data_IF_855645270119
#
_entry.id   IF_855645270119
#
_cell.length_a   1.000
_cell.length_b   1.000
_cell.length_c   1.000
_cell.angle_alpha   90.00
_cell.angle_beta   90.00
_cell.angle_gamma   90.00
#
_symmetry.space_group_name_H-M   'P 1'
#
loop_
_entity.id
_entity.type
_entity.pdbx_description
1 polymer ?
#
# COMPACT_ATOMS: atom_id res chain seq x y z
N UNK A 1 -46.24 -34.91 -21.89
CA UNK A 1 -45.34 -35.07 -23.57
C UNK A 1 -45.23 -33.65 -23.24
N UNK A 2 -43.78 -33.11 -23.22
CA UNK A 2 -43.01 -32.01 -23.48
C UNK A 2 -42.95 -31.69 -24.86
N UNK A 3 -43.41 -30.02 -25.25
CA UNK A 3 -43.18 -30.11 -26.84
C UNK A 3 -41.49 -29.40 -27.07
N UNK A 4 -40.86 -29.36 -28.53
CA UNK A 4 -39.51 -29.40 -27.98
C UNK A 4 -39.06 -27.91 -27.95
N UNK A 5 -38.08 -27.67 -27.53
CA UNK A 5 -37.07 -26.75 -27.49
C UNK A 5 -36.57 -26.03 -28.90
N UNK A 6 -37.13 -24.95 -28.86
CA UNK A 6 -36.45 -23.96 -29.76
C UNK A 6 -35.47 -23.12 -29.12
N UNK A 7 -34.39 -23.19 -30.10
CA UNK A 7 -33.17 -22.89 -30.27
C UNK A 7 -32.81 -21.56 -30.88
N UNK A 8 -33.45 -19.97 -30.40
CA UNK A 8 -33.40 -18.94 -30.46
C UNK A 8 -31.49 -18.76 -30.36
N UNK A 9 -31.00 -18.82 -31.59
CA UNK A 9 -30.01 -17.91 -32.02
C UNK A 9 -29.95 -16.40 -31.60
N UNK A 10 -29.28 -15.84 -30.70
CA UNK A 10 -29.09 -14.78 -30.15
C UNK A 10 -28.32 -14.14 -31.36
N UNK A 11 -29.06 -13.32 -31.88
CA UNK A 11 -28.86 -12.35 -33.52
C UNK A 11 -26.90 -11.63 -32.89
N UNK A 12 -25.79 -12.04 -33.82
CA UNK A 12 -24.73 -11.00 -33.52
C UNK A 12 -25.13 -9.35 -34.17
N UNK A 13 -24.68 -8.91 -33.10
CA UNK A 13 -24.40 -7.10 -32.97
C UNK A 13 -23.28 -6.81 -33.36
N UNK A 14 -22.93 -6.58 -34.49
CA UNK A 14 -21.45 -6.09 -34.38
C UNK A 14 -21.04 -4.91 -33.52
N UNK A 15 -19.92 -4.94 -33.12
CA UNK A 15 -19.37 -3.68 -32.44
C UNK A 15 -18.76 -2.89 -33.46
N UNK A 16 -18.38 -1.80 -33.29
CA UNK A 16 -17.62 -1.35 -34.48
C UNK A 16 -16.19 -1.29 -33.81
N UNK A 17 -14.88 -1.23 -34.87
CA UNK A 17 -13.77 -1.93 -34.43
C UNK A 17 -12.60 -0.12 -34.30
N UNK A 18 -12.82 0.36 -33.01
CA UNK A 18 -11.98 1.36 -32.63
C UNK A 18 -11.22 0.90 -31.74
N UNK A 19 -9.99 0.73 -31.29
CA UNK A 19 -8.99 0.09 -30.59
C UNK A 19 -8.90 -1.24 -29.99
N UNK A 20 -7.85 -2.04 -31.44
CA UNK A 20 -7.33 -3.55 -31.28
C UNK A 20 -6.11 -2.83 -30.26
N UNK A 21 -5.90 -3.25 -28.94
CA UNK A 21 -4.78 -2.71 -28.37
C UNK A 21 -4.60 -4.51 -27.93
N UNK A 22 -3.56 -4.50 -28.80
CA UNK A 22 -2.27 -6.01 -29.16
C UNK A 22 -1.96 -5.56 -28.15
N UNK A 23 -1.44 -6.27 -26.97
CA UNK A 23 -0.53 -6.57 -25.59
C UNK A 23 -1.17 -7.39 -24.69
N UNK A 24 -1.54 -8.35 -24.59
CA UNK A 24 -1.45 -9.43 -23.33
C UNK A 24 -0.46 -9.19 -22.27
N UNK A 25 -1.13 -8.61 -21.06
CA UNK A 25 0.05 -8.47 -19.80
C UNK A 25 1.01 -9.76 -19.41
N UNK A 26 1.85 -10.52 -20.56
CA UNK A 26 2.31 -11.54 -19.96
C UNK A 26 3.24 -11.41 -18.45
N UNK A 27 2.47 -11.67 -17.67
CA UNK A 27 2.88 -11.88 -16.25
C UNK A 27 3.66 -13.57 -15.80
N UNK A 28 4.83 -13.58 -15.40
CA UNK A 28 5.48 -14.49 -15.64
C UNK A 28 4.93 -15.89 -14.63
N UNK A 29 4.27 -16.62 -14.96
CA UNK A 29 3.62 -17.66 -14.29
C UNK A 29 5.04 -18.48 -13.73
N UNK A 30 6.22 -18.19 -13.82
CA UNK A 30 7.63 -18.81 -13.71
C UNK A 30 8.69 -18.55 -12.53
N UNK A 31 8.54 -18.54 -11.12
CA UNK A 31 9.11 -18.25 -9.97
C UNK A 31 10.81 -18.17 -10.31
N UNK A 32 11.22 -18.86 -10.91
CA UNK A 32 12.51 -19.31 -11.48
C UNK A 32 13.04 -18.13 -12.31
N UNK A 33 12.21 -17.40 -12.83
CA UNK A 33 13.18 -16.74 -14.10
C UNK A 33 13.13 -15.25 -13.15
N UNK A 34 14.30 -14.74 -13.54
CA UNK A 34 13.55 -12.91 -13.12
C UNK A 34 13.39 -12.09 -14.50
N UNK A 35 12.36 -11.45 -14.24
CA UNK A 35 12.10 -10.56 -15.62
C UNK A 35 13.18 -10.13 -16.74
N UNK A 36 13.26 -9.87 -17.77
CA UNK A 36 14.19 -9.23 -17.83
C UNK A 36 13.97 -7.53 -18.28
N UNK A 37 12.94 -7.03 -17.83
CA UNK A 37 12.93 -5.34 -17.11
C UNK A 37 13.00 -5.17 -16.36
N UNK A 38 13.77 -6.26 -14.78
CA UNK A 38 14.33 -5.39 -14.26
C UNK A 38 15.43 -4.74 -14.40
N UNK A 39 16.02 -4.02 -15.57
CA UNK A 39 17.04 -3.92 -15.71
C UNK A 39 17.39 -2.17 -15.99
N UNK A 40 16.18 -1.53 -15.89
CA UNK A 40 16.53 -0.15 -16.33
C UNK A 40 16.12 0.93 -14.98
N UNK A 41 16.32 0.62 -14.01
CA UNK A 41 15.48 1.10 -12.47
C UNK A 41 17.27 1.43 -12.10
N UNK A 42 16.58 2.66 -10.95
CA UNK A 42 18.06 2.85 -9.97
C UNK A 42 17.88 1.83 -8.82
N UNK A 43 18.97 0.95 -9.16
CA UNK A 43 19.26 -0.07 -8.56
C UNK A 43 19.80 0.23 -7.52
N UNK A 44 19.39 0.34 -5.72
CA UNK A 44 19.73 0.59 -4.68
C UNK A 44 20.17 -0.95 -3.95
N UNK A 45 21.34 -1.32 -4.13
CA UNK A 45 21.37 -3.00 -3.57
C UNK A 45 21.89 -2.38 -2.06
N UNK A 46 20.75 -2.64 -1.69
CA UNK A 46 21.81 -3.08 0.18
C UNK A 46 21.83 -4.34 0.81
N UNK A 47 23.01 -4.73 0.41
CA UNK A 47 22.82 -5.97 0.83
C UNK A 47 23.28 -6.41 2.36
N UNK A 48 22.38 -6.76 3.13
CA UNK A 48 22.79 -6.82 4.70
C UNK A 48 21.97 -8.07 4.74
N UNK A 49 22.80 -9.20 4.61
CA UNK A 49 22.63 -10.49 4.60
C UNK A 49 21.45 -11.33 4.01
N UNK A 50 20.04 -10.63 4.99
CA UNK A 50 18.83 -11.42 4.54
C UNK A 50 17.85 -10.08 3.76
N UNK A 51 18.21 -9.01 2.99
CA UNK A 51 17.48 -7.41 2.58
C UNK A 51 18.22 -7.55 1.18
N UNK A 52 16.88 -7.64 0.34
CA UNK A 52 17.35 -7.20 -0.91
C UNK A 52 16.17 -6.35 -1.24
N UNK A 53 16.57 -4.84 -1.80
CA UNK A 53 15.81 -3.65 -2.40
C UNK A 53 15.54 -3.44 -3.93
N UNK A 54 14.50 -3.31 -4.48
CA UNK A 54 14.84 -2.67 -5.76
C UNK A 54 13.49 -2.10 -5.55
N UNK A 55 13.77 -1.10 -6.98
CA UNK A 55 13.26 0.68 -6.61
C UNK A 55 12.97 1.01 -8.33
N UNK A 56 11.84 0.38 -9.00
CA UNK A 56 11.84 0.77 -10.37
C UNK A 56 10.69 2.14 -10.58
N UNK A 57 10.95 3.22 -10.39
CA UNK A 57 10.60 5.28 -10.82
C UNK A 57 10.18 5.03 -12.42
N UNK A 58 8.91 4.41 -12.76
CA UNK A 58 8.30 5.10 -14.15
C UNK A 58 8.32 6.16 -14.36
N UNK A 59 9.00 6.92 -15.35
CA UNK A 59 9.04 8.64 -15.59
C UNK A 59 7.77 8.63 -16.44
N UNK A 60 7.11 8.00 -16.69
CA UNK A 60 5.62 8.45 -17.63
C UNK A 60 5.01 8.19 -16.43
N UNK A 61 4.48 7.51 -15.24
CA UNK A 61 3.65 7.84 -14.33
C UNK A 61 3.89 7.46 -13.04
N UNK A 62 5.16 7.44 -12.21
CA UNK A 62 5.57 8.10 -10.59
C UNK A 62 4.87 6.18 -10.35
N UNK A 63 5.03 5.63 -10.70
CA UNK A 63 4.61 4.25 -9.96
C UNK A 63 6.52 3.84 -9.52
N UNK A 64 6.10 3.61 -8.01
CA UNK A 64 7.36 2.67 -7.11
C UNK A 64 7.23 1.58 -7.04
N UNK A 65 7.99 0.86 -7.55
CA UNK A 65 8.16 -0.91 -7.09
C UNK A 65 9.08 -1.48 -6.46
N UNK A 66 8.89 -2.13 -5.36
CA UNK A 66 9.65 -2.68 -4.44
C UNK A 66 9.78 -4.01 -4.05
N UNK A 67 10.29 -5.01 -3.94
CA UNK A 67 10.74 -6.21 -3.87
C UNK A 67 11.28 -6.54 -2.55
N UNK A 68 11.38 -6.98 -1.04
CA UNK A 68 12.06 -7.74 -0.44
C UNK A 68 12.26 -8.88 0.18
N UNK A 69 13.39 -10.08 -0.17
CA UNK A 69 13.52 -10.98 0.66
C UNK A 69 13.18 -11.36 2.53
N UNK A 70 12.69 -11.82 2.99
CA UNK A 70 12.29 -11.48 4.30
C UNK A 70 12.18 -13.20 5.01
N UNK A 71 13.84 -13.44 5.05
CA UNK A 71 14.15 -14.79 6.10
C UNK A 71 13.68 -14.57 7.58
N UNK A 72 13.63 -15.61 7.53
CA UNK A 72 12.85 -15.84 9.44
C UNK A 72 11.06 -15.47 9.55
N UNK A 73 10.65 -15.17 8.22
CA UNK A 73 9.35 -14.62 8.18
C UNK A 73 8.13 -14.95 7.80
N UNK A 74 7.44 -15.78 8.39
CA UNK A 74 6.34 -16.43 7.35
C UNK A 74 5.53 -15.32 6.26
N UNK A 75 4.80 -15.67 5.40
CA UNK A 75 3.88 -14.40 4.99
C UNK A 75 3.03 -14.15 5.55
N UNK A 76 2.02 -15.19 6.79
CA UNK A 76 1.24 -14.59 7.49
C UNK A 76 1.44 -14.22 8.89
N UNK A 77 2.61 -14.17 9.41
CA UNK A 77 3.21 -13.48 9.90
C UNK A 77 3.44 -11.58 9.50
N UNK A 78 3.90 -11.37 8.34
CA UNK A 78 4.42 -10.19 7.84
C UNK A 78 2.41 -9.61 7.04
N UNK A 79 1.69 -10.50 6.93
CA UNK A 79 0.05 -10.33 6.23
C UNK A 79 -0.26 -9.66 7.94
N UNK A 80 -0.28 -10.31 8.58
CA UNK A 80 -0.82 -10.02 9.92
C UNK A 80 0.31 -8.79 10.27
N UNK A 81 0.66 -8.25 10.37
CA UNK A 81 2.16 -6.66 10.56
C UNK A 81 1.08 -5.62 9.69
N UNK A 82 0.93 -6.14 8.36
CA UNK A 82 0.29 -4.81 7.70
C UNK A 82 -0.64 -4.88 8.10
N UNK A 83 -1.84 -5.92 8.56
CA UNK A 83 -3.43 -5.64 8.90
C UNK A 83 -3.60 -4.83 10.27
N UNK A 84 -2.22 -5.29 11.20
CA UNK A 84 -2.52 -4.83 12.92
C UNK A 84 -2.22 -3.47 13.05
N UNK A 85 -3.49 -2.37 13.05
CA UNK A 85 -3.20 -0.74 12.99
C UNK A 85 -3.03 -0.91 14.32
N UNK A 86 -3.36 -1.56 15.60
CA UNK A 86 -2.81 -1.88 16.81
C UNK A 86 -0.94 -1.44 17.26
N UNK A 87 -0.68 -2.61 16.45
CA UNK A 87 0.77 -2.56 15.86
C UNK A 87 1.56 -2.05 15.13
N UNK A 88 0.83 -0.98 14.69
CA UNK A 88 1.47 0.15 13.52
C UNK A 88 1.91 1.07 14.68
N UNK A 89 0.96 1.34 15.64
CA UNK A 89 1.52 2.58 16.31
C UNK A 89 2.86 2.49 17.20
N UNK A 90 3.58 1.03 16.87
CA UNK A 90 4.68 0.33 17.80
C UNK A 90 5.65 1.03 16.81
N UNK A 91 5.94 0.36 15.51
CA UNK A 91 6.53 0.24 14.64
C UNK A 91 7.06 1.64 13.33
N UNK A 92 5.87 2.68 12.96
CA UNK A 92 5.71 3.47 12.28
C UNK A 92 5.90 4.54 12.95
N UNK A 93 7.29 4.99 13.25
CA UNK A 93 7.55 6.37 14.07
C UNK A 93 6.95 7.71 13.07
N UNK A 94 6.70 7.59 11.71
CA UNK A 94 6.28 8.33 11.06
C UNK A 94 4.25 8.31 11.17
N UNK A 95 4.17 7.58 11.63
CA UNK A 95 2.37 7.68 11.63
C UNK A 95 1.73 8.61 12.70
N UNK A 96 1.34 9.42 12.32
CA UNK A 96 0.52 10.85 14.05
C UNK A 96 -0.29 9.86 14.05
N UNK A 97 -1.45 9.04 13.30
CA UNK A 97 -2.42 8.76 13.60
C UNK A 97 -2.95 7.64 12.41
N UNK A 98 -3.55 6.45 13.14
CA UNK A 98 -4.63 5.55 12.24
C UNK A 98 -5.32 4.99 12.61
N UNK A 99 -6.65 4.40 11.91
CA UNK A 99 -7.76 4.08 12.37
C UNK A 99 -8.63 3.55 11.37
N UNK A 100 -9.45 2.53 11.59
CA UNK A 100 -9.99 1.92 10.59
C UNK A 100 -11.47 2.28 10.62
N UNK A 101 -12.52 3.00 9.61
CA UNK A 101 -13.22 4.04 10.23
C UNK A 101 -14.50 3.25 9.71
N UNK A 102 -14.60 1.84 8.79
CA UNK A 102 -16.03 1.13 8.95
C UNK A 102 -15.62 0.16 7.65
N UNK A 103 -16.00 -0.71 7.60
CA UNK A 103 -16.68 -1.92 6.66
C UNK A 103 -17.33 -1.82 5.26
N UNK A 104 -17.19 -2.30 4.29
CA UNK A 104 -17.25 -2.58 2.99
C UNK A 104 -18.31 -4.33 2.86
N UNK A 105 -17.24 -4.94 3.15
CA UNK A 105 -17.38 -6.30 3.05
C UNK A 105 -16.44 -7.17 4.02
N UNK A 106 -16.90 -8.82 4.21
CA UNK A 106 -15.89 -9.42 4.64
C UNK A 106 -14.54 -9.01 4.93
N UNK A 107 -14.20 -8.69 3.81
CA UNK A 107 -12.39 -8.51 3.15
C UNK A 107 -12.19 -7.48 2.57
N UNK A 108 -12.77 -5.91 3.13
CA UNK A 108 -12.96 -4.65 2.34
C UNK A 108 -13.15 -3.50 3.55
N UNK A 109 -12.37 -2.63 3.42
CA UNK A 109 -12.86 -1.19 4.37
C UNK A 109 -12.32 -0.15 4.17
N UNK A 110 -12.72 0.93 4.63
CA UNK A 110 -12.01 2.12 4.83
C UNK A 110 -11.63 2.98 6.12
N UNK A 111 -10.39 3.43 5.86
CA UNK A 111 -9.30 3.51 6.80
C UNK A 111 -9.26 5.38 6.87
N UNK A 112 -8.56 5.09 7.89
CA UNK A 112 -7.53 6.84 8.06
C UNK A 112 -6.07 6.61 8.14
N UNK A 113 -5.15 6.96 7.77
CA UNK A 113 -3.78 7.22 8.23
C UNK A 113 -3.32 8.55 7.89
N UNK A 114 -2.61 9.33 8.29
CA UNK A 114 -1.76 9.84 9.07
C UNK A 114 -0.13 10.01 9.36
N UNK A 115 0.54 10.83 8.52
CA UNK A 115 2.19 10.49 8.73
C UNK A 115 2.69 12.02 8.66
N UNK A 116 3.71 12.15 9.80
CA UNK A 116 4.60 13.22 9.51
C UNK A 116 5.91 13.42 8.86
N UNK A 117 5.78 14.23 8.32
CA UNK A 117 6.60 15.30 6.79
C UNK A 117 7.55 15.99 7.72
N UNK A 118 9.23 15.72 7.32
CA UNK A 118 9.94 16.77 7.66
C UNK A 118 9.36 18.25 8.26
N UNK A 119 9.85 18.98 8.73
CA UNK A 119 9.56 20.35 8.76
C UNK A 119 10.17 21.38 7.56
N UNK A 120 9.98 21.98 7.00
CA UNK A 120 8.69 23.02 6.88
C UNK A 120 7.45 22.48 6.62
N UNK A 121 7.63 21.15 6.33
CA UNK A 121 6.33 20.45 5.24
C UNK A 121 5.14 20.46 6.01
N UNK A 122 4.07 20.52 5.42
CA UNK A 122 2.49 20.15 6.62
C UNK A 122 2.26 18.54 6.36
N UNK A 123 2.05 18.37 7.68
CA UNK A 123 1.89 16.53 7.35
C UNK A 123 0.62 16.15 6.47
N UNK A 124 1.24 14.51 6.27
CA UNK A 124 0.08 14.46 4.91
C UNK A 124 -1.07 13.45 5.50
N UNK A 125 -2.53 13.07 5.17
CA UNK A 125 -3.40 12.12 5.46
C UNK A 125 -4.23 11.66 4.20
N UNK A 126 -4.66 10.48 4.32
CA UNK A 126 -5.47 10.16 3.63
C UNK A 126 -6.10 9.16 3.99
N UNK A 127 -7.29 9.09 3.32
CA UNK A 127 -8.43 8.22 3.88
C UNK A 127 -8.40 7.50 2.28
N UNK A 128 -7.92 6.16 2.68
CA UNK A 128 -8.37 4.48 1.66
C UNK A 128 -9.45 3.42 1.52
N UNK A 129 -9.78 3.36 0.72
CA UNK A 129 -10.78 1.69 0.54
C UNK A 129 -9.55 1.26 0.73
N UNK A 130 -9.56 -0.16 1.59
CA UNK A 130 -8.68 -1.22 1.19
C UNK A 130 -8.99 -2.53 0.80
N UNK A 131 -8.53 -3.11 0.59
CA UNK A 131 -9.61 -4.48 0.13
C UNK A 131 -8.31 -5.63 -0.11
N UNK A 132 -8.46 -6.93 0.78
CA UNK A 132 -7.22 -7.91 0.96
C UNK A 132 -7.90 -9.37 0.18
N UNK A 133 -7.16 -10.28 -0.23
CA UNK A 133 -7.40 -11.56 -0.94
C UNK A 133 -6.48 -12.39 -0.27
N UNK A 134 -6.58 -13.61 0.88
CA UNK A 134 -5.80 -14.62 0.42
C UNK A 134 -5.42 -15.53 -0.61
N UNK A 135 -4.54 -16.19 -1.11
CA UNK A 135 -3.98 -16.73 -2.57
C UNK A 135 -3.76 -17.87 -2.32
N UNK A 136 -4.25 -18.89 -1.67
CA UNK A 136 -3.74 -19.69 -0.97
C UNK A 136 -2.84 -19.87 0.10
N UNK A 137 -1.48 -19.76 -0.36
CA UNK A 137 -0.13 -19.23 0.43
C UNK A 137 0.27 -18.58 0.38
N UNK A 138 -0.38 -17.92 -0.38
CA UNK A 138 0.01 -16.27 -0.45
C UNK A 138 -0.89 -15.30 -0.39
N UNK A 139 -0.59 -13.89 -0.44
CA UNK A 139 -1.67 -12.65 0.26
C UNK A 139 -1.91 -11.47 -0.59
N UNK A 140 -2.69 -10.78 -0.83
CA UNK A 140 -2.62 -9.70 -1.92
C UNK A 140 -3.40 -8.87 -0.72
N UNK A 141 -2.64 -7.36 -0.34
CA UNK A 141 -3.82 -5.99 0.14
C UNK A 141 -3.55 -4.89 -1.42
N UNK A 142 -4.48 -4.62 -1.45
CA UNK A 142 -4.65 -3.29 -2.13
C UNK A 142 -5.99 -2.14 -1.74
N UNK A 143 -5.11 -0.68 -1.69
CA UNK A 143 -5.91 0.12 -1.40
C UNK A 143 -5.51 1.02 -2.69
N UNK A 144 -6.70 2.23 -2.40
CA UNK A 144 -6.66 3.80 -3.22
C UNK A 144 -7.61 4.33 -2.21
N UNK A 145 -7.58 5.64 -2.80
CA UNK A 145 -7.96 6.86 -2.26
C UNK A 145 -9.27 6.89 -2.09
N UNK A 146 -10.07 7.16 -1.33
CA UNK A 146 -11.62 8.17 -1.39
C UNK A 146 -12.27 8.59 -0.81
N UNK A 147 -13.27 9.57 -0.81
CA UNK A 147 -13.50 10.60 -0.20
C UNK A 147 -14.64 9.83 1.00
N UNK A 148 -14.77 10.17 2.09
CA UNK A 148 -16.01 9.74 3.08
C UNK A 148 -16.48 10.81 3.67
N UNK A 149 -17.42 11.33 3.55
CA UNK A 149 -18.32 12.91 3.57
C UNK A 149 -18.17 13.26 5.09
N UNK A 150 -18.01 12.35 6.13
CA UNK A 150 -17.53 12.52 7.26
C UNK A 150 -15.94 13.13 7.58
N UNK A 151 -15.02 12.49 6.68
CA UNK A 151 -13.60 12.75 6.63
C UNK A 151 -12.95 13.97 5.77
N UNK A 152 -13.72 14.98 6.01
CA UNK A 152 -13.06 16.02 4.82
C UNK A 152 -11.63 16.29 4.96
N UNK A 153 -10.51 16.89 4.02
CA UNK A 153 -9.41 17.70 4.12
C UNK A 153 -8.96 18.67 5.76
N UNK A 154 -8.24 17.98 6.70
CA UNK A 154 -8.46 19.08 7.65
C UNK A 154 -7.22 20.56 6.90
N UNK A 155 -7.05 21.32 7.69
CA UNK A 155 -6.58 22.79 7.60
C UNK A 155 -5.03 22.40 8.24
N UNK A 156 -4.71 21.74 8.99
CA UNK A 156 -2.96 21.34 9.13
C UNK A 156 -2.36 20.34 8.61
N UNK A 157 -3.09 19.66 7.14
CA UNK A 157 -2.80 18.53 6.75
C UNK A 157 -2.91 18.76 5.43
N UNK A 158 -1.92 17.89 4.32
CA UNK A 158 -2.03 18.40 2.92
C UNK A 158 -2.75 16.80 2.88
N UNK A 159 -4.59 16.48 2.39
CA UNK A 159 -4.71 15.46 1.68
C UNK A 159 -4.19 14.79 0.71
N UNK A 160 -3.23 13.64 0.55
CA UNK A 160 -2.37 13.06 -0.40
C UNK A 160 -3.65 12.45 -0.80
N UNK A 161 -3.03 11.68 -2.37
CA UNK A 161 -4.41 10.58 -3.21
C UNK A 161 -3.10 9.36 -3.41
N UNK A 162 -3.62 8.28 -2.65
CA UNK A 162 -3.21 6.93 -3.17
C UNK A 162 -3.81 6.70 -4.47
N UNK A 163 -3.43 6.78 -5.60
CA UNK A 163 -4.11 6.24 -6.74
C UNK A 163 -3.90 4.49 -6.75
N UNK A 164 -3.13 3.82 -6.18
CA UNK A 164 -2.73 2.82 -6.06
C UNK A 164 -1.55 2.21 -5.11
N UNK A 165 -2.03 1.74 -4.19
CA UNK A 165 -1.07 1.15 -3.30
C UNK A 165 -1.74 -0.84 -2.99
N UNK A 166 0.09 -1.38 -3.67
CA UNK A 166 -0.57 -2.36 -3.21
C UNK A 166 0.55 -3.44 -3.05
N UNK A 167 0.25 -4.57 -1.79
CA UNK A 167 1.34 -5.77 -1.65
C UNK A 167 0.49 -6.64 -1.67
N UNK A 168 2.19 -7.76 -2.46
CA UNK A 168 1.83 -8.99 -2.72
C UNK A 168 2.70 -9.98 -1.62
N UNK A 169 2.19 -10.67 -0.92
CA UNK A 169 3.28 -11.40 -0.18
C UNK A 169 3.37 -12.85 -0.74
N UNK A 170 4.30 -13.46 -1.22
CA UNK A 170 4.40 -14.81 -1.33
C UNK A 170 5.32 -15.42 -1.13
N UNK A 171 4.65 -16.72 -0.02
CA UNK A 171 5.20 -17.77 0.48
C UNK A 171 6.76 -18.40 0.28
N UNK A 172 7.90 -18.47 0.65
CA UNK A 172 8.72 -19.37 -0.19
C UNK A 172 9.11 -20.16 0.70
N UNK A 173 8.07 -20.74 1.97
CA UNK A 173 8.11 -22.02 2.22
C UNK A 173 8.10 -21.65 3.99
N UNK A 174 8.37 -22.75 4.84
CA UNK A 174 7.62 -22.73 5.99
C UNK A 174 7.92 -21.40 7.21
N UNK A 175 9.35 -20.93 6.58
CA UNK A 175 10.03 -19.56 7.39
C UNK A 175 10.46 -18.50 6.40
N UNK A 176 10.02 -18.01 5.08
CA UNK A 176 10.21 -17.18 4.46
C UNK A 176 9.21 -16.81 3.63
N UNK A 177 8.95 -15.36 3.48
CA UNK A 177 8.10 -14.70 2.33
C UNK A 177 9.07 -13.64 1.32
N UNK A 178 8.88 -13.43 0.08
CA UNK A 178 8.41 -12.14 -0.30
C UNK A 178 7.80 -11.37 -0.83
N UNK A 179 7.88 -10.26 0.01
CA UNK A 179 7.18 -8.72 -0.04
C UNK A 179 7.28 -7.97 -1.29
N UNK A 180 6.35 -8.14 -2.45
CA UNK A 180 6.19 -7.05 -3.34
C UNK A 180 5.54 -5.81 -2.77
N UNK A 181 6.07 -4.67 -3.25
CA UNK A 181 5.72 -3.75 -2.58
C UNK A 181 5.36 -2.40 -4.08
N UNK A 182 4.09 -1.88 -4.17
CA UNK A 182 3.76 -1.43 -5.71
C UNK A 182 2.44 -0.15 -4.86
N UNK A 183 3.52 1.42 -5.11
CA UNK A 183 2.49 2.45 -4.87
C UNK A 183 2.92 3.59 -6.03
N UNK A 184 1.68 4.25 -6.11
CA UNK A 184 1.94 5.39 -7.36
C UNK A 184 0.44 6.33 -6.36
N UNK A 185 1.62 7.28 -5.58
CA UNK A 185 0.92 8.25 -4.93
C UNK A 185 1.22 9.93 -5.37
N UNK A 186 0.20 10.73 -5.44
CA UNK A 186 0.40 11.68 -5.45
C UNK A 186 0.43 12.33 -4.10
N UNK A 187 1.52 12.91 -3.41
CA UNK A 187 1.70 13.55 -1.93
C UNK A 187 1.00 14.90 -1.90
N UNK A 188 0.12 15.52 -3.01
CA UNK A 188 -0.18 16.15 -2.86
C UNK A 188 0.74 17.88 -2.46
N UNK A 189 0.58 19.11 -3.39
CA UNK A 189 1.33 20.22 -2.81
C UNK A 189 2.52 20.56 -3.74
N UNK A 190 2.84 21.29 -4.10
CA UNK A 190 3.96 21.28 -4.91
C UNK A 190 5.30 21.50 -4.03
N UNK A 191 5.94 20.02 -3.96
CA UNK A 191 7.04 19.76 -3.02
C UNK A 191 8.44 20.73 -3.70
N UNK A 192 9.46 20.89 -2.97
CA UNK A 192 10.86 21.12 -3.30
C UNK A 192 11.33 20.10 -3.95
N UNK A 193 12.26 20.54 -4.75
CA UNK A 193 13.35 19.53 -6.00
C UNK A 193 14.08 18.63 -4.80
N UNK A 194 14.67 19.24 -3.54
CA UNK A 194 15.39 18.42 -2.31
C UNK A 194 14.32 17.41 -1.72
N UNK A 195 13.18 17.70 -1.91
CA UNK A 195 12.18 16.73 -0.94
C UNK A 195 11.74 15.26 -2.18
N UNK A 196 11.81 15.79 -3.20
CA UNK A 196 11.81 14.68 -4.31
C UNK A 196 12.68 13.79 -4.34
N UNK A 197 14.02 13.96 -4.53
CA UNK A 197 15.36 13.62 -4.33
C UNK A 197 15.22 13.00 -3.46
N UNK A 198 15.01 13.71 -2.17
CA UNK A 198 15.00 12.36 -0.80
C UNK A 198 14.20 11.51 -0.44
N UNK A 199 13.17 11.75 -0.77
CA UNK A 199 12.51 10.73 -0.46
C UNK A 199 12.29 9.26 -1.61
N UNK A 200 12.79 9.23 -2.75
CA UNK A 200 12.56 8.35 -3.61
C UNK A 200 14.07 7.78 -3.14
N UNK A 201 15.09 7.99 -2.98
CA UNK A 201 16.45 7.31 -2.14
C UNK A 201 15.99 6.89 -1.11
N UNK A 202 15.71 6.90 -0.31
CA UNK A 202 16.05 7.10 1.21
C UNK A 202 15.03 6.22 1.86
N UNK A 203 13.70 6.96 1.58
CA UNK A 203 12.42 6.79 2.46
C UNK A 203 11.89 5.69 2.47
N UNK A 204 11.38 5.16 0.97
CA UNK A 204 11.16 3.98 0.78
C UNK A 204 12.07 2.83 0.91
N UNK A 205 13.38 2.65 0.44
CA UNK A 205 13.89 1.75 1.32
C UNK A 205 14.12 1.07 2.95
N UNK A 206 13.69 2.49 3.69
CA UNK A 206 13.70 1.96 4.95
C UNK A 206 12.31 1.75 5.32
N UNK A 207 11.30 2.32 5.20
CA UNK A 207 9.91 1.81 5.14
C UNK A 207 9.74 0.15 5.12
N UNK A 208 10.40 -0.44 4.03
CA UNK A 208 10.71 -1.85 4.22
C UNK A 208 11.38 -2.44 4.91
N UNK A 209 12.58 -1.90 5.40
CA UNK A 209 13.32 -2.88 6.57
C UNK A 209 12.14 -2.20 7.44
N UNK A 210 11.47 -1.34 7.97
CA UNK A 210 11.06 -0.95 9.31
C UNK A 210 9.85 -2.44 9.49
N UNK A 211 9.08 -2.40 8.11
CA UNK A 211 8.16 -3.22 8.03
C UNK A 211 8.53 -4.94 8.78
N UNK A 212 10.03 -5.28 7.96
CA UNK A 212 10.53 -6.40 7.95
C UNK A 212 11.14 -6.58 9.38
N UNK A 213 11.73 -6.15 10.19
CA UNK A 213 11.74 -5.35 11.71
C UNK A 213 10.86 -5.61 12.77
N UNK A 214 9.40 -5.20 12.23
CA UNK A 214 8.40 -5.48 12.94
C UNK A 214 7.79 -6.93 12.91
N UNK A 215 7.98 -7.25 11.70
CA UNK A 215 7.74 -9.06 11.61
C UNK A 215 8.40 -9.70 12.34
N UNK A 216 10.02 -9.59 13.00
CA UNK A 216 10.58 -10.28 13.33
C UNK A 216 10.19 -10.28 15.11
N UNK A 217 9.37 -9.18 15.48
CA UNK A 217 8.90 -8.94 16.76
C UNK A 217 7.73 -9.06 17.15
N UNK A 218 6.63 -8.99 16.09
CA UNK A 218 5.58 -9.20 15.82
C UNK A 218 4.93 -10.61 16.87
N UNK A 219 5.20 -11.95 16.64
CA UNK A 219 4.74 -12.90 17.58
C UNK A 219 5.13 -12.45 18.99
N UNK A 220 5.93 -11.94 19.39
CA UNK A 220 6.40 -11.82 21.25
C UNK A 220 5.14 -10.75 21.13
N UNK A 221 5.14 -9.66 20.61
CA UNK A 221 4.06 -8.23 20.74
C UNK A 221 2.67 -8.82 21.18
N UNK A 222 2.29 -9.60 20.33
CA UNK A 222 0.82 -10.07 19.82
C UNK A 222 0.17 -10.89 20.54
N UNK A 223 1.39 -11.84 21.38
CA UNK A 223 1.19 -12.52 22.27
C UNK A 223 0.33 -12.37 23.59
N UNK A 224 1.32 -10.70 24.07
CA UNK A 224 0.91 -9.38 25.06
C UNK A 224 -0.77 -9.04 25.01
N UNK A 225 -0.75 -8.61 23.67
CA UNK A 225 -1.49 -8.07 23.27
C UNK A 225 -2.81 -8.58 22.43
N UNK A 226 -4.25 -8.76 23.05
CA UNK A 226 -5.05 -9.95 22.76
C UNK A 226 -4.64 -10.63 21.26
N UNK A 227 -3.93 -11.76 21.72
CA UNK A 227 -3.36 -12.72 20.79
C UNK A 227 -4.17 -13.29 19.81
N UNK A 228 -5.59 -13.78 20.04
CA UNK A 228 -6.59 -14.43 19.44
C UNK A 228 -7.69 -13.34 18.42
N UNK A 229 -7.07 -11.66 18.74
CA UNK A 229 -8.12 -10.97 18.14
C UNK A 229 -7.13 -10.35 16.75
N UNK A 230 -7.63 -11.10 15.29
CA UNK A 230 -7.37 -10.81 14.24
C UNK A 230 -8.77 -10.82 13.10
N UNK A 231 -9.44 -9.52 13.21
CA UNK A 231 -10.42 -9.66 12.31
C UNK A 231 -10.43 -9.99 11.00
N UNK A 232 -8.74 -9.49 10.37
CA UNK A 232 -9.05 -9.76 9.24
C UNK A 232 -8.65 -11.23 8.09
N UNK A 233 -8.16 -11.82 9.58
CA UNK A 233 -8.25 -13.09 9.26
C UNK A 233 -9.74 -13.88 9.83
N UNK A 234 -10.22 -13.57 10.53
CA UNK A 234 -11.78 -13.89 11.03
C UNK A 234 -12.61 -13.46 11.16
N UNK A 235 -13.18 -12.77 10.00
CA UNK A 235 -14.41 -11.52 9.98
C UNK A 235 -15.49 -11.47 11.19
N UNK A 236 -15.58 -12.22 11.71
CA UNK A 236 -16.75 -12.16 12.54
C UNK A 236 -16.28 -11.49 13.83
N UNK A 237 -15.09 -11.00 14.06
CA UNK A 237 -14.09 -10.40 15.19
C UNK A 237 -14.84 -8.63 14.81
N UNK A 238 -14.76 -8.66 13.93
CA UNK A 238 -15.33 -7.41 13.08
C UNK A 238 -16.37 -6.55 13.75
N UNK A 239 -16.24 -5.55 14.70
CA UNK A 239 -16.84 -5.01 15.12
C UNK A 239 -16.93 -3.08 14.25
N UNK A 240 -16.68 -3.37 13.18
CA UNK A 240 -16.54 -1.85 12.44
C UNK A 240 -17.90 -1.68 11.78
N UNK A 241 -18.79 -0.74 11.93
CA UNK A 241 -19.72 -0.17 11.31
C UNK A 241 -20.01 -0.47 10.06
N UNK A 242 -20.89 -0.76 9.42
CA UNK A 242 -21.45 -0.69 7.88
C UNK A 242 -21.12 -0.03 7.21
N UNK A 243 -20.31 0.37 5.77
CA UNK A 243 -20.29 1.57 5.12
C UNK A 243 -21.00 1.18 3.52
N UNK A 244 -21.99 2.09 3.68
CA UNK A 244 -22.38 1.75 2.00
C UNK A 244 -21.75 2.37 1.18
N UNK A 245 -21.02 1.74 -0.24
CA UNK A 245 -20.34 1.68 -1.07
C UNK A 245 -20.74 3.33 -1.86
N UNK A 246 -21.86 3.54 -2.03
CA UNK A 246 -22.38 4.38 -2.52
C UNK A 246 -22.44 5.87 -1.57
N UNK A 247 -21.74 5.76 -0.27
CA UNK A 247 -21.34 7.26 0.10
C UNK A 247 -20.00 7.43 0.11
N UNK A 248 -19.43 6.75 -1.01
CA UNK A 248 -17.65 7.17 -0.86
C UNK A 248 -17.61 7.60 -2.40
N UNK A 249 -16.69 8.20 -2.78
CA UNK A 249 -16.70 8.72 -4.04
C UNK A 249 -15.25 8.40 -4.38
N UNK A 250 -14.48 8.47 -5.67
CA UNK A 250 -13.04 8.28 -6.01
C UNK A 250 -12.51 9.62 -5.66
N UNK A 251 -11.69 9.44 -5.11
CA UNK A 251 -10.31 10.81 -4.49
C UNK A 251 -9.24 11.07 -5.81
N UNK A 252 -10.01 12.10 -6.63
CA UNK A 252 -9.03 12.55 -7.79
C UNK A 252 -8.12 13.35 -7.45
N UNK A 253 -6.99 13.30 -7.91
CA UNK A 253 -5.80 14.18 -7.26
C UNK A 253 -6.23 16.11 -7.87
N UNK A 254 -6.80 16.20 -9.19
CA UNK A 254 -7.30 17.27 -9.92
C UNK A 254 -8.26 18.10 -8.21
N UNK A 255 -9.42 17.10 -8.25
CA UNK A 255 -10.04 17.55 -7.40
C UNK A 255 -9.85 18.57 -5.81
N UNK A 256 -8.52 18.40 -5.76
CA UNK A 256 -8.04 19.18 -4.36
C UNK A 256 -7.39 19.93 -4.62
N UNK A 257 -7.62 21.06 -3.70
CA UNK A 257 -6.53 22.62 -3.10
C UNK A 257 -5.22 21.91 -3.70
N UNK A 258 -4.65 23.06 -4.61
CA UNK A 258 -3.24 22.94 -4.80
C UNK A 258 -2.44 23.48 -3.81
N UNK A 259 -1.48 23.23 -2.55
CA UNK A 259 -0.61 24.00 -1.88
C UNK A 259 0.39 24.01 -1.77
N UNK A 260 1.07 25.18 -2.19
CA UNK A 260 2.44 25.57 -2.89
C UNK A 260 3.26 25.78 -1.21
N UNK A 261 4.19 24.12 -1.24
CA UNK A 261 5.53 24.09 -0.80
C UNK A 261 6.64 24.48 -1.01
N UNK A 262 6.76 24.55 -2.52
CA UNK A 262 7.81 24.97 -3.32
C UNK A 262 8.72 26.29 -3.12
N UNK A 263 8.46 26.87 -2.43
CA UNK A 263 9.25 27.83 -1.91
C UNK A 263 9.91 27.11 -0.10
N UNK A 264 10.08 26.13 0.01
CA UNK A 264 10.71 26.27 1.27
C UNK A 264 12.11 25.36 1.63
N UNK A 265 12.74 26.05 2.15
CA UNK A 265 14.51 25.80 2.06
C UNK A 265 14.45 24.51 3.25
N UNK A 266 16.00 24.08 2.56
CA UNK A 266 15.83 22.33 2.98
C UNK A 266 16.77 23.25 4.96
N UNK A 267 17.51 24.36 5.13
CA UNK A 267 18.31 24.81 6.08
C UNK A 267 16.94 25.12 7.36
N UNK A 268 15.91 25.10 6.67
CA UNK A 268 14.76 25.18 7.80
C UNK A 268 14.22 23.68 8.51
N UNK A 269 14.67 22.74 7.78
CA UNK A 269 14.45 21.34 8.38
C UNK A 269 15.10 20.80 9.78
N UNK A 270 14.36 20.76 10.36
CA UNK A 270 15.15 20.05 11.73
C UNK A 270 15.22 18.49 11.58
N UNK A 271 16.47 17.94 11.71
CA UNK A 271 16.44 17.11 11.51
C UNK A 271 16.24 16.07 12.64
N UNK A 272 15.10 15.26 12.36
CA UNK A 272 14.09 14.63 13.70
C UNK A 272 14.66 13.12 13.16
N UNK A 273 15.56 12.96 12.73
CA UNK A 273 15.84 11.11 12.36
C UNK A 273 17.44 11.22 12.87
N UNK A 274 17.52 11.21 14.10
CA UNK A 274 18.75 10.20 15.17
C UNK A 274 18.27 10.10 16.84
N UNK A 275 17.55 8.77 17.00
CA UNK A 275 17.58 8.45 17.81
C UNK A 275 16.91 6.93 17.93
N UNK A 276 18.33 5.91 17.33
CA UNK A 276 18.04 4.65 17.77
C UNK A 276 18.17 4.22 19.30
N UNK A 277 17.74 4.08 20.55
CA UNK A 277 17.62 3.82 21.53
C UNK A 277 18.59 2.76 21.59
N UNK A 278 19.99 2.96 22.02
CA UNK A 278 21.18 2.05 22.02
C UNK A 278 20.50 1.07 23.19
N UNK A 279 19.66 0.08 22.92
CA UNK A 279 20.28 -1.25 24.27
C UNK A 279 19.26 -2.37 23.67
#
# INVERSE_FOLDING_TARGET
MYPPRHTDSAANVPLDPVFSVTSEPNWPLDPTREPRRWRSGVHTHTHTGCLQIWCEAALTFHFTSMRIVCKDVTAETLYDVLHDTSYRKKWDTNMIDTFDIGRLTVNADVGYYSWRCPSPLKNRDFVTMRSWLPLGSDYMIINYSVKHPQFPPKKDYVRAVSLLTGYLIQSNGANCCTLYYLTQVDPRGSLPKWVVNKVSQFVAPKAMRKIYKACLKYPEWKRKHNPNLKPWMYPEQNTLPCISLSELTLQRADSLENIDESGLSEEKAQHSDDEEPAS
#
